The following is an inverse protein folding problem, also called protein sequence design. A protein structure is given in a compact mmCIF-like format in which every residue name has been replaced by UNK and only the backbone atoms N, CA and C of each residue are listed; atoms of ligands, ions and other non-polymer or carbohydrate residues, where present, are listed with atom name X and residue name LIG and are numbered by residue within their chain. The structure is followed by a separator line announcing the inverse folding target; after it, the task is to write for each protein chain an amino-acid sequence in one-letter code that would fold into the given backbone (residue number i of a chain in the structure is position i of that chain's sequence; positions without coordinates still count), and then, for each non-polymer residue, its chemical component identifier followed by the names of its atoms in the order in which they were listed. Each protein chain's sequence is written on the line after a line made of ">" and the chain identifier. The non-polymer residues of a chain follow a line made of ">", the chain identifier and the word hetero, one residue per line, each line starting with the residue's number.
data_IF_040586460740
#
_entry.id   IF_040586460740
#
_cell.length_a   1.000
_cell.length_b   1.000
_cell.length_c   1.000
_cell.angle_alpha   90.00
_cell.angle_beta   90.00
_cell.angle_gamma   90.00
#
_symmetry.space_group_name_H-M   'P 1'
#
loop_
_entity.id
_entity.type
_entity.pdbx_description
1 polymer ?
#
# COMPACT_ATOMS: atom_id res chain seq x y z
N UNK A 1 -54.48 -24.65 -17.50
CA UNK A 1 -54.01 -23.44 -16.54
C UNK A 1 -52.55 -24.06 -16.59
N UNK A 2 -51.74 -23.14 -17.10
CA UNK A 2 -50.22 -23.05 -17.00
C UNK A 2 -49.73 -22.65 -15.51
N UNK A 3 -48.78 -23.17 -15.13
CA UNK A 3 -48.16 -22.41 -13.52
C UNK A 3 -47.13 -22.35 -14.35
N UNK A 4 -46.31 -21.05 -14.61
CA UNK A 4 -45.42 -20.43 -14.98
C UNK A 4 -44.81 -19.96 -13.10
N UNK A 5 -43.36 -21.42 -13.13
CA UNK A 5 -42.33 -21.41 -12.42
C UNK A 5 -41.29 -20.21 -12.50
N UNK A 6 -41.20 -19.17 -11.66
CA UNK A 6 -40.15 -18.05 -12.15
C UNK A 6 -38.68 -18.69 -11.43
N UNK A 7 -37.85 -18.95 -12.22
CA UNK A 7 -36.56 -19.76 -11.68
C UNK A 7 -35.90 -18.03 -11.46
N UNK A 8 -35.86 -17.69 -10.34
CA UNK A 8 -34.95 -16.53 -10.01
C UNK A 8 -33.44 -16.97 -9.93
N UNK A 9 -32.89 -16.45 -11.27
CA UNK A 9 -31.48 -16.49 -11.48
C UNK A 9 -31.01 -15.68 -10.16
N UNK A 10 -30.39 -15.93 -9.06
CA UNK A 10 -29.23 -15.18 -8.44
C UNK A 10 -28.28 -15.08 -9.00
N UNK A 11 -28.09 -14.48 -9.49
CA UNK A 11 -26.55 -13.57 -10.27
C UNK A 11 -25.31 -13.12 -8.87
N UNK A 12 -24.79 -13.94 -8.52
CA UNK A 12 -23.54 -14.10 -7.84
C UNK A 12 -22.66 -13.19 -8.73
N UNK A 13 -23.09 -11.72 -8.35
CA UNK A 13 -21.81 -11.09 -9.16
C UNK A 13 -20.97 -11.05 -8.31
N UNK A 14 -19.56 -11.25 -8.49
CA UNK A 14 -18.70 -11.28 -7.60
C UNK A 14 -18.47 -9.80 -7.31
N UNK A 15 -18.46 -9.22 -5.91
CA UNK A 15 -18.50 -8.04 -5.38
C UNK A 15 -16.43 -8.21 -5.51
N UNK A 16 -16.03 -7.19 -6.57
CA UNK A 16 -14.28 -7.08 -6.08
C UNK A 16 -14.03 -7.23 -4.94
N UNK A 17 -13.48 -8.52 -4.24
CA UNK A 17 -12.63 -8.59 -2.87
C UNK A 17 -12.05 -7.11 -2.82
N UNK A 18 -12.30 -5.98 -2.05
CA UNK A 18 -11.81 -4.68 -2.04
C UNK A 18 -10.99 -5.85 -0.50
N UNK A 19 -9.48 -6.31 -1.14
CA UNK A 19 -9.06 -6.75 -0.17
C UNK A 19 -8.32 -5.59 0.79
N UNK A 20 -8.70 -5.74 2.03
CA UNK A 20 -8.57 -5.45 3.42
C UNK A 20 -7.73 -5.78 4.40
N UNK A 21 -6.85 -5.18 4.92
CA UNK A 21 -5.77 -5.67 6.04
C UNK A 21 -6.70 -6.89 6.93
N UNK A 22 -6.42 -7.92 7.02
CA UNK A 22 -6.78 -9.02 7.84
C UNK A 22 -6.31 -8.97 9.51
N UNK A 23 -7.64 -8.62 10.47
CA UNK A 23 -7.46 -8.40 11.58
C UNK A 23 -6.29 -9.05 12.03
N UNK A 24 -5.20 -9.00 12.92
CA UNK A 24 -4.91 -7.39 13.67
C UNK A 24 -4.50 -6.71 13.05
N UNK A 25 -3.56 -7.05 12.01
CA UNK A 25 -2.85 -5.93 10.70
C UNK A 25 -4.27 -4.89 10.51
N UNK A 26 -4.24 -3.43 10.34
CA UNK A 26 -4.52 -2.48 9.97
C UNK A 26 -4.38 -1.47 8.04
N UNK A 27 -4.96 -1.38 7.60
CA UNK A 27 -3.96 -0.40 6.63
C UNK A 27 -2.95 0.51 6.84
N UNK A 28 -2.56 0.50 6.79
CA UNK A 28 -0.73 1.56 6.59
C UNK A 28 -0.84 2.33 4.95
N UNK A 29 -1.39 1.80 4.44
CA UNK A 29 -0.71 2.54 2.89
C UNK A 29 -2.09 1.18 2.09
N UNK A 30 -3.10 1.74 1.05
CA UNK A 30 -3.48 0.63 0.05
C UNK A 30 -3.57 1.53 -1.25
N UNK A 31 -3.57 1.06 -2.73
CA UNK A 31 -4.06 2.32 -3.72
C UNK A 31 -4.44 1.23 -4.41
N UNK A 32 -5.00 1.69 -5.87
CA UNK A 32 -5.10 1.01 -6.96
C UNK A 32 -3.94 1.19 -8.27
N UNK A 33 -3.63 0.37 -8.85
CA UNK A 33 -2.12 0.95 -9.84
C UNK A 33 -3.26 0.28 -11.18
N UNK A 34 -3.74 1.17 -12.06
CA UNK A 34 -4.36 1.38 -13.27
C UNK A 34 -3.41 0.56 -14.37
N UNK A 35 -2.42 1.04 -14.24
CA UNK A 35 -1.38 0.78 -15.68
C UNK A 35 -1.66 -1.01 -15.37
N UNK A 36 -1.41 -1.66 -14.24
CA UNK A 36 -0.97 -2.96 -13.81
C UNK A 36 -2.58 -3.69 -13.86
N UNK A 37 -3.75 -2.90 -14.09
CA UNK A 37 -5.12 -3.53 -12.86
C UNK A 37 -4.72 -4.30 -11.76
N UNK A 38 -3.99 -3.51 -10.96
CA UNK A 38 -3.61 -4.08 -9.73
C UNK A 38 -4.00 -3.07 -8.38
N UNK A 39 -3.86 -3.91 -7.51
CA UNK A 39 -3.81 -2.99 -5.85
C UNK A 39 -2.94 -3.64 -4.92
N UNK A 40 -2.18 -2.78 -4.36
CA UNK A 40 -1.02 -2.98 -3.49
C UNK A 40 -1.33 -2.28 -1.81
N UNK A 41 -1.15 -3.11 -0.99
CA UNK A 41 -1.64 -3.06 0.24
C UNK A 41 -0.54 -3.06 1.15
N UNK A 42 -0.44 -2.18 2.04
CA UNK A 42 0.80 -2.68 3.22
C UNK A 42 -0.03 -2.32 4.60
N UNK A 43 -0.08 -3.59 5.37
CA UNK A 43 -0.85 -3.43 6.68
C UNK A 43 0.07 -3.60 8.01
N UNK A 44 -0.30 -3.04 8.89
CA UNK A 44 0.14 -3.20 10.09
C UNK A 44 -0.16 -3.50 11.27
N UNK A 45 0.50 -4.03 12.27
CA UNK A 45 0.05 -4.11 13.67
C UNK A 45 0.08 -3.08 13.96
N UNK A 46 -1.08 -2.13 15.16
CA UNK A 46 -0.45 -0.92 15.71
C UNK A 46 0.40 -1.56 16.98
N UNK A 47 0.19 -2.53 17.81
CA UNK A 47 0.60 -2.63 18.66
C UNK A 47 1.51 -3.98 18.02
N UNK A 48 2.35 -4.72 18.08
CA UNK A 48 2.81 -5.69 18.01
C UNK A 48 3.40 -6.80 19.12
N UNK A 49 2.97 -5.93 20.39
CA UNK A 49 3.33 -6.48 21.59
C UNK A 49 2.53 -7.19 22.21
N UNK A 50 1.21 -6.96 21.39
CA UNK A 50 0.07 -7.61 21.83
C UNK A 50 0.01 -8.80 21.03
N UNK A 51 0.00 -9.03 19.76
CA UNK A 51 0.60 -9.77 18.65
C UNK A 51 1.62 -10.69 18.37
N UNK A 52 2.58 -11.35 19.75
CA UNK A 52 3.55 -11.56 19.54
C UNK A 52 3.90 -12.88 18.65
N UNK A 53 3.23 -13.56 18.49
CA UNK A 53 3.10 -14.79 17.14
C UNK A 53 3.10 -14.35 15.63
N UNK A 54 2.86 -13.00 15.40
CA UNK A 54 2.66 -12.23 14.05
C UNK A 54 3.58 -11.55 13.64
N UNK A 55 3.89 -11.40 12.48
CA UNK A 55 4.80 -10.18 11.96
C UNK A 55 4.28 -9.05 12.09
N UNK A 56 4.99 -7.96 12.76
CA UNK A 56 4.63 -6.83 12.52
C UNK A 56 3.68 -6.11 11.16
N UNK A 57 4.24 -6.33 10.12
CA UNK A 57 3.73 -6.05 8.99
C UNK A 57 3.53 -6.99 7.62
N UNK A 58 2.72 -6.53 6.95
CA UNK A 58 2.72 -7.77 5.65
C UNK A 58 2.58 -6.68 4.59
N UNK A 59 3.07 -6.91 3.18
CA UNK A 59 2.84 -6.39 2.27
C UNK A 59 1.77 -7.64 0.72
N UNK A 60 0.67 -7.03 0.68
CA UNK A 60 0.39 -8.15 -0.53
C UNK A 60 -0.17 -6.94 -1.73
N UNK A 61 -0.14 -7.35 -3.00
CA UNK A 61 0.15 -7.16 -4.51
C UNK A 61 -0.97 -8.17 -5.17
N UNK A 62 -1.97 -7.57 -6.13
CA UNK A 62 -3.28 -8.45 -6.16
C UNK A 62 -2.91 -7.73 -7.37
N UNK A 63 -3.16 -8.71 -8.71
CA UNK A 63 -3.54 -8.02 -10.04
C UNK A 63 -5.11 -8.88 -10.76
N UNK A 64 -6.06 -7.69 -11.21
CA UNK A 64 -7.34 -8.11 -10.76
C UNK A 64 -8.05 -8.97 -10.30
N UNK A 65 -8.82 -10.03 -10.16
CA UNK A 65 -9.20 -10.80 -9.39
C UNK A 65 -8.81 -12.16 -8.82
N UNK A 66 -7.22 -12.28 -9.24
CA UNK A 66 -6.74 -13.22 -9.02
C UNK A 66 -6.10 -13.61 -7.73
N UNK A 67 -5.97 -14.88 -7.13
CA UNK A 67 -4.86 -14.40 -5.73
C UNK A 67 -4.15 -13.79 -5.93
N UNK A 68 -3.36 -13.36 -4.70
CA UNK A 68 -2.03 -12.71 -4.33
C UNK A 68 -1.11 -13.05 -5.71
N UNK A 69 -0.71 -12.18 -6.02
CA UNK A 69 0.47 -12.09 -7.12
C UNK A 69 2.13 -12.21 -6.11
N UNK A 70 1.96 -10.97 -5.29
CA UNK A 70 2.96 -11.62 -4.39
C UNK A 70 2.14 -11.08 -2.69
N UNK A 71 2.88 -11.92 -1.78
CA UNK A 71 2.53 -11.67 -0.76
C UNK A 71 3.43 -11.87 0.46
N UNK A 72 3.91 -10.90 1.62
CA UNK A 72 4.95 -11.21 2.46
C UNK A 72 4.60 -10.97 3.37
N UNK A 73 4.96 -11.42 4.89
CA UNK A 73 4.91 -10.34 6.36
C UNK A 73 6.53 -10.69 6.68
N UNK A 74 6.49 -9.63 7.37
CA UNK A 74 7.91 -9.06 7.75
C UNK A 74 7.97 -8.18 9.44
N UNK A 75 9.02 -8.25 9.92
CA UNK A 75 9.33 -7.55 10.87
C UNK A 75 10.54 -6.33 10.82
N UNK A 76 10.43 -6.39 9.26
CA UNK A 76 11.59 -5.09 8.83
C UNK A 76 11.21 -4.04 8.13
N UNK A 77 10.47 -2.95 8.45
CA UNK A 77 10.02 -1.70 8.27
C UNK A 77 10.81 -0.53 8.25
N UNK A 78 11.17 0.49 6.91
CA UNK A 78 11.99 1.03 7.21
C UNK A 78 11.25 2.44 7.27
N UNK A 79 11.57 3.80 7.37
CA UNK A 79 11.49 4.67 7.12
C UNK A 79 12.22 5.79 6.02
N UNK A 80 11.78 6.64 5.06
CA UNK A 80 12.89 7.39 4.33
C UNK A 80 12.16 8.57 4.14
N UNK A 81 12.76 9.91 4.30
CA UNK A 81 12.11 11.10 3.88
C UNK A 81 12.93 11.29 2.42
N UNK A 82 13.89 10.58 1.43
CA UNK A 82 15.05 11.45 0.84
C UNK A 82 14.21 12.42 0.10
N UNK A 83 12.82 11.71 -0.44
CA UNK A 83 11.98 12.13 -1.80
C UNK A 83 11.44 14.03 -1.37
N UNK A 84 11.55 14.02 0.17
CA UNK A 84 11.33 15.17 0.53
C UNK A 84 12.21 16.53 0.01
N UNK A 85 11.27 17.45 -0.63
CA UNK A 85 12.17 18.67 -1.05
C UNK A 85 12.30 19.97 -0.44
N UNK A 86 13.23 19.75 0.57
CA UNK A 86 13.53 20.95 1.64
C UNK A 86 13.45 22.46 1.02
N UNK A 87 13.75 22.56 -0.17
CA UNK A 87 13.72 23.74 -0.91
C UNK A 87 12.17 24.54 -1.10
N UNK A 88 11.12 22.87 -0.71
CA UNK A 88 9.68 23.54 -1.06
C UNK A 88 8.73 23.13 0.11
N UNK A 89 9.15 23.23 1.10
CA UNK A 89 8.75 23.46 2.96
C UNK A 89 7.48 22.58 3.23
N UNK A 90 6.36 23.20 1.39
CA UNK A 90 4.81 22.81 1.29
C UNK A 90 4.75 21.55 0.72
N UNK A 91 5.97 20.88 0.39
CA UNK A 91 5.98 19.34 -0.13
C UNK A 91 6.66 18.23 0.61
N UNK A 92 5.57 18.08 1.39
CA UNK A 92 6.32 16.84 1.97
C UNK A 92 5.84 15.00 1.67
N UNK A 93 6.69 14.44 1.14
CA UNK A 93 6.79 13.32 0.65
C UNK A 93 8.07 11.98 1.43
N UNK A 94 6.77 11.11 2.13
CA UNK A 94 6.82 9.84 2.90
C UNK A 94 7.05 8.89 2.50
N UNK A 95 7.85 8.02 2.85
CA UNK A 95 8.44 6.62 2.42
C UNK A 95 8.14 5.65 3.19
N UNK A 96 7.39 4.67 3.37
CA UNK A 96 7.65 3.78 4.17
C UNK A 96 8.20 2.39 3.78
N UNK A 97 9.01 1.31 3.53
CA UNK A 97 9.55 0.25 2.95
C UNK A 97 9.32 -0.93 4.01
N UNK A 98 8.93 -1.90 3.58
CA UNK A 98 8.79 -3.27 3.87
C UNK A 98 9.92 -3.97 3.49
N UNK A 99 10.82 -5.02 3.75
CA UNK A 99 11.83 -5.91 3.74
C UNK A 99 11.59 -6.88 3.20
N UNK A 100 11.45 -7.55 2.37
CA UNK A 100 11.59 -9.35 1.58
C UNK A 100 13.00 -9.79 1.20
N UNK A 101 13.85 -10.19 1.89
CA UNK A 101 15.14 -10.63 1.54
C UNK A 101 15.81 -9.17 1.22
N UNK A 102 16.39 -8.95 0.17
CA UNK A 102 17.41 -7.97 0.03
C UNK A 102 15.99 -6.80 -0.77
N UNK A 103 15.03 -7.13 -0.90
CA UNK A 103 14.06 -5.96 -1.95
C UNK A 103 13.42 -5.58 -0.72
N UNK A 104 13.13 -4.20 -0.76
CA UNK A 104 12.27 -3.23 -0.21
C UNK A 104 11.22 -2.84 -1.22
N UNK A 105 9.76 -3.03 -0.87
CA UNK A 105 8.58 -3.13 -1.29
C UNK A 105 8.09 -1.23 -0.50
N UNK A 106 8.45 -0.48 -0.95
CA UNK A 106 7.62 0.95 -0.07
C UNK A 106 6.77 1.70 -0.91
N UNK A 107 5.62 2.26 -0.36
CA UNK A 107 4.67 3.03 -1.04
C UNK A 107 5.80 4.37 -0.41
N UNK A 108 5.55 5.40 -1.54
CA UNK A 108 5.71 6.58 -1.12
C UNK A 108 4.66 7.48 -1.64
N UNK A 109 4.48 8.48 -0.21
CA UNK A 109 3.18 9.67 -0.42
C UNK A 109 3.51 10.97 -0.30
N UNK A 110 2.95 11.88 -1.02
CA UNK A 110 3.13 13.56 -1.15
C UNK A 110 1.92 13.95 -0.62
N UNK A 111 2.30 14.69 0.15
CA UNK A 111 1.42 15.58 0.73
C UNK A 111 1.08 16.57 0.19
N UNK A 112 -0.21 17.80 -0.10
CA UNK A 112 -0.56 19.31 -0.64
C UNK A 112 -0.74 20.04 0.88
N UNK A 113 0.71 20.60 1.56
CA UNK A 113 0.33 21.25 2.76
C UNK A 113 -0.79 22.29 2.77
N UNK A 114 -1.55 22.84 1.25
CA UNK A 114 -2.84 23.57 1.00
C UNK A 114 -4.01 23.08 1.56
N UNK A 115 -3.94 21.63 1.65
CA UNK A 115 -4.95 20.94 2.52
C UNK A 115 -3.93 19.98 3.91
N UNK A 116 -4.45 20.10 4.81
CA UNK A 116 -3.63 19.37 5.97
C UNK A 116 -3.71 17.80 5.93
N UNK A 117 -4.57 17.27 5.55
CA UNK A 117 -5.04 15.56 5.28
C UNK A 117 -5.27 15.57 3.99
N UNK A 118 -4.97 16.48 2.93
CA UNK A 118 -4.72 16.00 1.11
C UNK A 118 -3.25 15.34 0.85
N UNK A 119 -3.48 13.67 0.32
CA UNK A 119 -2.75 13.53 -0.12
C UNK A 119 -3.12 13.63 -1.86
N UNK A 120 -2.03 14.40 -2.09
CA UNK A 120 -1.73 14.87 -3.84
C UNK A 120 -1.88 13.34 -4.15
N UNK A 121 -0.38 12.88 -4.18
CA UNK A 121 -0.29 11.77 -5.02
C UNK A 121 0.57 10.86 -4.19
N UNK A 122 0.68 9.25 -4.33
CA UNK A 122 1.18 8.25 -4.27
C UNK A 122 2.40 7.05 -5.14
N UNK A 123 2.78 6.67 -5.10
CA UNK A 123 3.75 5.47 -5.66
C UNK A 123 3.75 4.62 -4.91
N UNK A 124 3.82 3.26 -5.31
CA UNK A 124 4.33 2.15 -5.25
C UNK A 124 5.80 2.35 -5.62
N UNK A 125 6.94 1.65 -4.96
CA UNK A 125 8.29 1.87 -5.39
C UNK A 125 9.18 0.45 -5.11
N UNK A 126 10.12 -0.16 -5.64
CA UNK A 126 10.74 -1.72 -4.91
C UNK A 126 12.03 -1.28 -5.46
N UNK A 127 13.09 -1.35 -3.94
CA UNK A 127 14.04 -1.13 -4.18
C UNK A 127 15.01 -2.44 -3.95
N UNK A 128 16.34 -2.69 -4.84
CA UNK A 128 17.10 -3.79 -4.08
C UNK A 128 17.79 -4.13 -3.01
N UNK A 129 17.85 -3.29 -2.27
CA UNK A 129 18.53 -3.25 -0.99
C UNK A 129 17.72 -1.78 -0.21
N UNK A 130 18.01 -2.43 1.14
CA UNK A 130 17.31 -1.37 2.06
C UNK A 130 18.48 0.24 2.16
N UNK A 131 19.33 -0.33 1.75
CA UNK A 131 20.53 0.77 1.38
C UNK A 131 20.10 1.63 0.37
N UNK A 132 19.57 0.99 -0.55
CA UNK A 132 18.98 1.60 -1.58
C UNK A 132 17.88 2.54 -1.91
N UNK A 133 16.98 1.95 -0.45
CA UNK A 133 15.89 2.78 -0.03
C UNK A 133 16.36 3.60 0.97
N UNK A 134 17.49 3.62 2.25
CA UNK A 134 16.97 4.54 2.92
C UNK A 134 18.71 5.51 2.65
N UNK A 135 19.40 5.63 1.80
CA UNK A 135 20.44 6.54 0.85
C UNK A 135 19.65 7.87 0.90
N UNK A 136 20.53 8.40 0.32
CA UNK A 136 19.93 10.22 -0.09
C UNK A 136 20.14 9.98 -1.28
N UNK A 137 20.18 9.36 -1.85
CA UNK A 137 20.38 8.75 -3.57
C UNK A 137 18.89 8.40 -4.05
N UNK A 138 18.75 9.53 -5.08
CA UNK A 138 16.91 9.84 -5.48
C UNK A 138 16.97 9.05 -6.88
N UNK A 139 16.05 8.57 -7.12
CA UNK A 139 15.77 7.57 -8.68
C UNK A 139 16.61 6.64 -8.78
N UNK A 140 16.86 5.65 -7.46
CA UNK A 140 17.38 4.18 -7.96
C UNK A 140 16.71 3.24 -7.39
N UNK A 141 15.23 3.48 -7.30
CA UNK A 141 13.92 2.16 -7.71
C UNK A 141 14.36 1.62 -8.52
N UNK A 142 14.20 -0.16 -8.03
CA UNK A 142 13.86 -1.13 -9.64
C UNK A 142 12.67 -0.79 -10.14
N UNK A 143 11.77 -0.16 -9.52
CA UNK A 143 10.31 -0.31 -10.20
C UNK A 143 9.48 0.73 -9.64
N UNK A 144 8.82 1.42 -10.06
CA UNK A 144 8.16 3.02 -9.62
C UNK A 144 6.53 2.43 -10.59
N UNK A 145 5.26 2.83 -9.49
CA UNK A 145 4.41 1.89 -9.74
C UNK A 145 3.36 3.44 -9.34
N UNK A 146 2.77 4.23 -10.25
CA UNK A 146 1.48 5.18 -10.06
C UNK A 146 0.37 4.61 -9.62
N UNK A 147 0.10 5.45 -8.43
CA UNK A 147 -1.49 5.26 -7.59
C UNK A 147 -2.12 6.00 -7.90
N UNK A 148 -3.81 5.28 -8.59
CA UNK A 148 -4.81 6.16 -8.87
C UNK A 148 -5.09 7.00 -7.49
N UNK A 149 -5.08 8.63 -8.08
CA UNK A 149 -5.38 9.45 -7.18
C UNK A 149 -6.72 9.29 -5.77
N UNK A 150 -7.92 9.05 -6.58
CA UNK A 150 -8.87 8.74 -5.95
C UNK A 150 -8.96 7.32 -4.96
N UNK A 151 -8.16 6.02 -5.12
CA UNK A 151 -8.23 4.75 -4.40
C UNK A 151 -7.17 5.32 -3.16
N UNK A 152 -6.30 6.07 -3.04
CA UNK A 152 -5.41 6.09 -2.12
C UNK A 152 -5.59 5.97 -0.82
N UNK A 153 -5.36 5.40 0.20
CA UNK A 153 -6.11 5.04 1.55
C UNK A 153 -4.48 5.23 2.24
N UNK A 154 -4.14 5.77 3.03
CA UNK A 154 -3.02 5.81 4.15
C UNK A 154 -3.17 6.62 5.28
N UNK A 155 -2.78 5.89 5.87
CA UNK A 155 -2.88 6.14 7.60
C UNK A 155 -1.62 7.27 7.97
N UNK A 156 -2.21 8.25 7.89
CA UNK A 156 -1.04 9.49 8.26
C UNK A 156 -0.65 9.30 9.47
N UNK A 157 -1.19 9.38 10.50
CA UNK A 157 -0.57 8.97 12.01
C UNK A 157 0.38 7.61 12.09
N UNK A 158 0.02 6.94 11.16
CA UNK A 158 1.17 5.97 11.23
C UNK A 158 2.61 5.94 10.33
N UNK A 159 2.67 7.08 9.52
CA UNK A 159 3.42 7.32 8.13
C UNK A 159 4.25 9.16 8.69
N UNK A 160 3.33 9.89 9.39
CA UNK A 160 4.46 10.66 9.77
C UNK A 160 5.32 10.57 10.87
N UNK A 161 6.32 11.13 11.13
CA UNK A 161 8.02 10.70 11.98
C UNK A 161 7.18 11.53 13.21
#
# INVERSE_FOLDING_TARGET
>A
MMRYGILALTAFIPLPATANCIPPWQTQFACNIPERNARAEFCRIADPKAHPDKKEAYYNYVVGTKPSELYFETNSTWFSTKDTNINHPTDMTMAMGYARGDYVYAFVVTEDKRDADGIRDAEVRVYSSTDKFTNDTKDNETAKLYCDPASIIADQDSIRP
#
